data_IF_914471637914
#
_entry.id   IF_914471637914
#
_cell.length_a   1.000
_cell.length_b   1.000
_cell.length_c   1.000
_cell.angle_alpha   90.00
_cell.angle_beta   90.00
_cell.angle_gamma   90.00
#
_symmetry.space_group_name_H-M   'P 1'
#
loop_
_entity.id
_entity.type
_entity.pdbx_description
1 polymer ?
#
# COMPACT_ATOMS: atom_id res chain seq x y z
N UNK A 1 8.94 -7.70 2.11
CA UNK A 1 8.98 -5.89 2.41
C UNK A 1 8.62 -5.33 1.44
N UNK A 2 7.97 -5.33 0.06
CA UNK A 2 8.39 -4.18 -1.20
C UNK A 2 7.05 -3.06 -0.45
N UNK A 3 7.52 -1.90 -0.64
CA UNK A 3 7.20 -0.76 -0.58
C UNK A 3 5.67 -0.84 -2.06
N UNK A 4 6.07 -1.46 -3.23
CA UNK A 4 5.01 -1.70 -4.04
C UNK A 4 3.60 -2.35 -3.89
N UNK A 5 4.23 -3.73 -3.10
CA UNK A 5 2.99 -4.27 -2.45
C UNK A 5 2.53 -3.84 -1.03
N UNK A 6 2.88 -3.19 -0.70
CA UNK A 6 2.41 -2.13 0.62
C UNK A 6 1.33 -1.13 0.02
N UNK A 7 1.72 -0.68 -1.00
CA UNK A 7 0.93 -0.01 -1.66
C UNK A 7 0.14 -0.29 -2.05
N UNK A 8 0.00 -0.81 -3.16
CA UNK A 8 -1.37 -1.77 -4.03
C UNK A 8 -2.32 -1.88 -2.54
N UNK A 9 -1.38 -2.77 -1.14
CA UNK A 9 -2.53 -3.61 -0.80
C UNK A 9 -3.29 -2.46 0.27
N UNK A 10 -2.60 -1.38 0.24
CA UNK A 10 -3.58 0.03 0.60
C UNK A 10 -4.91 1.11 -0.29
N UNK A 11 -4.43 0.50 -1.33
CA UNK A 11 -5.01 1.01 -2.74
C UNK A 11 -5.96 0.20 -2.98
N UNK A 12 -5.55 -0.98 -2.76
CA UNK A 12 -6.81 -2.67 -2.69
C UNK A 12 -7.78 -2.02 -2.22
N UNK A 13 -7.53 -2.07 -0.99
CA UNK A 13 -8.76 -1.73 0.38
C UNK A 13 -8.96 -0.17 0.33
N UNK A 14 -8.62 1.10 -0.01
CA UNK A 14 -9.76 2.01 -0.55
C UNK A 14 -10.62 1.70 -1.46
N UNK A 15 -10.02 0.76 -2.52
CA UNK A 15 -11.33 0.65 -3.84
C UNK A 15 -12.57 -0.04 -2.90
N UNK A 16 -12.06 -1.31 -2.51
CA UNK A 16 -13.33 -2.02 -1.59
C UNK A 16 -13.95 -1.12 -0.51
N UNK A 17 -13.79 -0.33 0.07
CA UNK A 17 -14.26 0.50 1.06
C UNK A 17 -15.23 1.49 0.42
N UNK A 18 -15.17 1.67 -0.75
CA UNK A 18 -15.76 2.67 -2.06
C UNK A 18 -17.05 1.87 -1.91
N UNK A 19 -18.04 2.96 -2.00
CA UNK A 19 -19.89 3.29 -2.25
C UNK A 19 -20.03 4.01 -2.93
N UNK A 20 -20.73 4.12 -4.56
CA UNK A 20 -21.02 2.66 -4.55
C UNK A 20 -19.63 1.46 -5.39
N UNK A 21 -19.36 0.32 -4.80
CA UNK A 21 -18.74 -0.56 -5.35
C UNK A 21 -18.31 -0.30 -7.15
N UNK A 22 -17.21 -0.76 -7.78
CA UNK A 22 -17.02 -0.45 -8.87
C UNK A 22 -17.62 -1.99 -9.64
N UNK A 23 -18.48 -1.60 -10.91
CA UNK A 23 -19.32 -2.24 -11.29
C UNK A 23 -18.70 -3.21 -12.38
N UNK A 24 -17.95 -2.43 -12.86
CA UNK A 24 -16.78 -2.41 -14.17
C UNK A 24 -15.29 -2.65 -14.08
N UNK A 25 -14.85 -2.49 -15.05
CA UNK A 25 -13.12 -2.94 -14.72
C UNK A 25 -12.91 -1.38 -14.90
N UNK A 26 -13.69 -0.56 -16.00
CA UNK A 26 -13.45 0.64 -16.06
C UNK A 26 -13.67 1.20 -15.01
N UNK A 27 -14.72 1.14 -14.06
CA UNK A 27 -15.21 1.87 -13.00
C UNK A 27 -14.16 1.20 -11.99
N UNK A 28 -13.17 0.11 -11.86
CA UNK A 28 -12.55 -0.24 -11.16
C UNK A 28 -11.20 0.44 -11.03
N UNK A 29 -10.84 0.70 -12.49
CA UNK A 29 -9.60 1.17 -12.94
C UNK A 29 -9.35 2.80 -12.53
N UNK A 30 -10.72 3.70 -12.77
CA UNK A 30 -10.82 4.88 -12.40
C UNK A 30 -11.26 4.92 -10.75
N UNK A 31 -11.50 4.13 -9.97
CA UNK A 31 -11.60 3.80 -8.46
C UNK A 31 -9.90 4.41 -8.05
N UNK A 32 -9.19 2.85 -8.76
CA UNK A 32 -7.81 2.94 -8.50
C UNK A 32 -6.90 4.47 -8.89
N UNK A 33 -7.42 5.09 -9.75
CA UNK A 33 -6.78 6.53 -9.81
C UNK A 33 -7.17 7.09 -9.44
N UNK A 34 -8.47 7.05 -8.85
CA UNK A 34 -8.51 8.62 -7.74
C UNK A 34 -8.33 8.07 -6.75
N UNK A 35 -8.54 6.78 -5.53
CA UNK A 35 -7.54 6.68 -4.88
C UNK A 35 -6.34 6.55 -4.62
N UNK A 36 -5.39 6.92 -6.06
CA UNK A 36 -4.19 6.89 -5.76
C UNK A 36 -3.83 8.81 -5.61
N UNK A 37 -4.55 9.42 -6.36
CA UNK A 37 -4.94 10.89 -6.01
C UNK A 37 -4.81 11.41 -4.90
N UNK A 38 -5.61 11.04 -4.43
CA UNK A 38 -6.46 10.98 -2.85
C UNK A 38 -5.09 10.57 -2.04
N UNK A 39 -4.05 9.72 -2.64
CA UNK A 39 -3.19 9.34 -1.58
C UNK A 39 -2.51 10.10 -0.68
N UNK A 40 -2.01 10.17 0.56
CA UNK A 40 -1.57 11.18 1.42
C UNK A 40 0.37 10.94 0.58
N UNK A 41 0.78 12.03 0.24
CA UNK A 41 2.23 11.95 0.22
C UNK A 41 3.01 11.84 1.40
N UNK A 42 2.80 12.10 2.09
CA UNK A 42 2.88 11.50 3.74
C UNK A 42 3.27 10.34 3.88
N UNK A 43 2.02 9.38 3.44
CA UNK A 43 1.90 8.29 3.79
C UNK A 43 3.38 7.34 3.34
N UNK A 44 3.52 7.86 2.10
CA UNK A 44 4.49 7.24 0.77
C UNK A 44 6.13 7.49 1.54
N UNK A 45 6.03 9.20 1.81
CA UNK A 45 7.29 9.49 2.94
C UNK A 45 7.17 8.50 3.41
N UNK A 46 6.44 7.96 5.19
CA UNK A 46 7.03 7.72 6.03
C UNK A 46 7.07 6.32 5.70
N UNK A 47 6.57 5.48 4.73
CA UNK A 47 7.14 4.28 3.89
C UNK A 47 8.53 3.98 3.69
N UNK A 48 9.19 4.92 2.66
CA UNK A 48 10.40 5.21 2.55
C UNK A 48 10.99 5.32 3.61
N UNK A 49 10.86 6.08 4.36
CA UNK A 49 11.65 6.81 5.63
C UNK A 49 11.88 5.53 6.57
N UNK A 50 10.30 4.46 7.00
CA UNK A 50 11.10 3.45 7.65
C UNK A 50 11.40 2.36 6.78
N UNK A 51 11.97 1.99 5.53
CA UNK A 51 12.52 1.14 5.01
C UNK A 51 13.89 0.71 5.15
N UNK A 52 15.00 2.07 5.78
CA UNK A 52 16.08 0.94 6.31
C UNK A 52 15.49 0.42 7.80
N UNK A 53 14.37 0.85 8.94
CA UNK A 53 14.55 0.29 9.65
C UNK A 53 13.84 -1.25 9.51
N UNK A 54 12.90 -1.42 8.68
CA UNK A 54 12.29 -2.76 8.67
C UNK A 54 13.96 -3.45 8.14
N UNK A 55 14.52 -3.21 6.90
CA UNK A 55 15.73 -3.73 6.32
C UNK A 55 16.60 -4.17 7.75
N UNK A 56 16.44 -3.46 8.55
CA UNK A 56 17.58 -4.07 9.67
C UNK A 56 16.86 -4.61 10.80
N UNK A 57 15.01 -4.69 10.80
CA UNK A 57 14.79 -5.66 11.59
C UNK A 57 14.70 -7.10 11.17
N UNK A 58 14.35 -6.76 9.40
CA UNK A 58 14.00 -8.21 8.55
C UNK A 58 15.87 -9.23 8.91
N UNK A 59 17.20 -8.08 8.95
CA UNK A 59 18.34 -8.52 8.51
C UNK A 59 18.85 -9.46 10.81
N UNK A 60 17.89 -9.09 11.24
CA UNK A 60 17.74 -9.16 12.84
C UNK A 60 17.52 -10.19 12.57
N UNK A 61 16.12 -10.75 12.19
CA UNK A 61 15.73 -12.17 12.28
C UNK A 61 16.45 -13.01 11.32
N UNK A 62 17.15 -12.49 10.39
CA UNK A 62 18.02 -13.78 9.72
C UNK A 62 16.49 -14.28 8.40
N UNK A 63 15.86 -13.36 7.78
CA UNK A 63 14.81 -13.24 7.46
C UNK A 63 13.71 -14.37 7.58
N UNK A 64 13.79 -14.61 8.83
CA UNK A 64 12.55 -15.02 9.49
C UNK A 64 10.99 -13.71 9.25
N UNK A 65 9.90 -14.18 9.43
CA UNK A 65 8.39 -13.81 9.69
C UNK A 65 8.32 -12.85 10.40
N UNK A 66 8.77 -11.23 9.83
CA UNK A 66 8.47 -10.17 10.56
C UNK A 66 6.84 -9.87 10.92
N UNK A 67 6.58 -9.62 12.04
CA UNK A 67 4.64 -9.26 12.24
C UNK A 67 4.91 -7.97 12.04
N UNK A 68 3.99 -7.78 10.49
CA UNK A 68 3.61 -6.55 10.10
C UNK A 68 2.65 -6.58 9.67
#
# INVERSE_FOLDING_TARGET
MNIIEYIRDALLHAVEKRSPPPLTPMDLLTALQDSWCEFPPGYLQISVESMPSRFASLLRVRGGPTQY
#
